data_IF_222324026536
#
_entry.id   IF_222324026536
#
_cell.length_a   1.000
_cell.length_b   1.000
_cell.length_c   1.000
_cell.angle_alpha   90.00
_cell.angle_beta   90.00
_cell.angle_gamma   90.00
#
_symmetry.space_group_name_H-M   'P 1'
#
loop_
_entity.id
_entity.type
_entity.pdbx_description
1 polymer ?
#
# COMPACT_ATOMS: atom_id res chain seq x y z
N UNK A 1 -38.91 -42.02 -10.36
CA UNK A 1 -38.96 -40.87 -9.48
C UNK A 1 -37.29 -40.35 -9.33
N UNK A 2 -36.92 -39.40 -11.01
CA UNK A 2 -35.83 -38.90 -10.87
C UNK A 2 -35.74 -37.02 -10.13
N UNK A 3 -35.04 -37.68 -8.75
CA UNK A 3 -35.15 -35.96 -8.28
C UNK A 3 -33.60 -35.21 -8.91
N UNK A 4 -33.70 -34.23 -9.34
CA UNK A 4 -32.95 -33.22 -10.05
C UNK A 4 -32.25 -32.25 -8.81
N UNK A 5 -31.13 -32.76 -8.62
CA UNK A 5 -30.38 -31.79 -7.75
C UNK A 5 -29.72 -30.68 -8.34
N UNK A 6 -30.51 -29.22 -8.74
CA UNK A 6 -30.08 -27.87 -9.30
C UNK A 6 -28.50 -27.77 -8.27
N UNK A 7 -27.57 -27.58 -8.86
CA UNK A 7 -26.13 -27.03 -8.20
C UNK A 7 -26.60 -25.98 -8.11
N UNK A 8 -27.20 -24.76 -7.25
CA UNK A 8 -26.98 -23.15 -7.71
C UNK A 8 -25.45 -23.33 -7.13
N UNK A 9 -24.88 -22.17 -8.37
CA UNK A 9 -23.44 -21.58 -7.87
C UNK A 9 -24.30 -20.23 -7.26
N UNK A 10 -23.77 -20.54 -6.06
CA UNK A 10 -23.37 -19.02 -5.33
C UNK A 10 -22.46 -18.48 -5.52
N UNK A 11 -22.67 -17.24 -6.40
CA UNK A 11 -21.70 -16.38 -6.78
C UNK A 11 -21.45 -15.49 -5.49
N UNK A 12 -20.40 -16.06 -4.45
CA UNK A 12 -19.90 -15.36 -3.42
C UNK A 12 -19.40 -13.63 -4.04
N UNK A 13 -20.14 -12.96 -3.79
CA UNK A 13 -19.72 -11.76 -3.82
C UNK A 13 -18.90 -11.19 -2.73
N UNK A 14 -17.57 -11.35 -2.58
CA UNK A 14 -16.99 -10.94 -0.91
C UNK A 14 -16.87 -9.28 -1.36
N UNK A 15 -18.13 -8.74 -0.34
CA UNK A 15 -17.88 -7.34 -0.20
C UNK A 15 -16.53 -7.03 0.41
N UNK A 16 -15.50 -6.45 -0.85
CA UNK A 16 -14.39 -5.60 0.31
C UNK A 16 -14.56 -4.69 1.59
N UNK A 17 -14.44 -5.20 2.50
CA UNK A 17 -14.56 -4.46 4.10
C UNK A 17 -12.83 -3.73 4.30
N UNK A 18 -13.05 -2.04 4.36
CA UNK A 18 -11.96 -1.16 4.97
C UNK A 18 -11.57 -2.21 6.30
N UNK A 19 -10.28 -2.15 6.09
CA UNK A 19 -9.60 -2.24 7.36
C UNK A 19 -8.71 -0.83 8.02
N UNK A 20 -9.04 -0.74 8.90
CA UNK A 20 -8.22 0.48 9.63
C UNK A 20 -7.30 0.26 10.22
N UNK A 21 -6.19 0.72 9.55
CA UNK A 21 -4.73 0.69 9.94
C UNK A 21 -4.35 1.03 11.45
N UNK A 22 -4.27 0.69 12.43
CA UNK A 22 -3.99 1.62 13.88
C UNK A 22 -3.10 2.83 13.55
N UNK A 23 -2.75 3.90 13.77
CA UNK A 23 -1.85 4.83 14.13
C UNK A 23 -0.82 4.18 14.17
N UNK A 24 -0.10 4.91 14.07
CA UNK A 24 1.46 4.61 13.61
C UNK A 24 2.79 4.65 12.93
N UNK A 25 4.06 4.34 12.87
CA UNK A 25 5.27 4.70 11.84
C UNK A 25 5.09 2.96 11.26
N UNK A 26 5.35 2.56 10.13
CA UNK A 26 5.44 1.29 9.59
C UNK A 26 6.51 1.67 8.37
N UNK A 27 6.86 0.39 7.80
CA UNK A 27 7.37 -0.32 6.59
C UNK A 27 6.11 -0.80 6.23
N UNK A 28 5.84 -0.47 4.75
CA UNK A 28 5.19 -1.06 3.92
C UNK A 28 6.24 -1.81 2.86
N UNK A 29 6.13 -3.28 3.12
CA UNK A 29 6.62 -4.05 2.63
C UNK A 29 6.35 -4.87 1.13
N UNK A 30 6.86 -5.23 -0.01
CA UNK A 30 5.80 -6.00 -0.83
C UNK A 30 5.81 -7.37 -0.42
N UNK A 31 4.84 -8.27 -0.67
CA UNK A 31 4.36 -9.42 -0.89
C UNK A 31 5.62 -10.28 -0.95
N UNK A 32 6.15 -9.84 -2.51
CA UNK A 32 7.22 -10.22 -3.67
C UNK A 32 8.55 -9.91 -3.03
N UNK A 33 9.60 -11.10 -2.96
CA UNK A 33 11.10 -10.80 -2.85
C UNK A 33 11.57 -10.43 -4.10
N UNK A 34 12.54 -9.90 -4.28
CA UNK A 34 13.66 -9.45 -5.41
C UNK A 34 14.52 -10.85 -5.72
N UNK A 35 15.07 -10.72 -6.80
CA UNK A 35 15.50 -12.07 -7.05
C UNK A 35 16.45 -12.46 -6.52
N UNK A 36 17.17 -11.90 -5.36
CA UNK A 36 17.81 -12.18 -4.56
C UNK A 36 17.79 -12.20 -3.30
N UNK A 37 16.32 -12.29 -2.68
CA UNK A 37 15.55 -12.66 -1.87
C UNK A 37 15.34 -11.86 -0.83
N UNK A 38 15.65 -10.21 -1.25
CA UNK A 38 15.68 -9.49 -0.38
C UNK A 38 13.89 -8.80 0.01
N UNK A 39 13.31 -8.67 0.94
CA UNK A 39 12.34 -7.77 1.17
C UNK A 39 12.48 -6.41 0.58
N UNK A 40 11.36 -5.74 0.04
CA UNK A 40 11.66 -4.49 -0.63
C UNK A 40 10.34 -3.76 0.04
N UNK A 41 10.89 -2.64 0.39
CA UNK A 41 10.02 -1.52 1.12
C UNK A 41 10.13 -0.43 0.17
N UNK A 42 8.27 0.20 0.32
CA UNK A 42 8.42 1.70 -0.49
C UNK A 42 9.11 2.53 0.73
N UNK A 43 9.85 3.31 -0.73
CA UNK A 43 10.93 4.32 -0.29
C UNK A 43 10.50 6.09 -1.00
N UNK A 44 10.52 6.69 0.12
CA UNK A 44 9.98 8.12 -0.53
C UNK A 44 11.97 8.81 -1.28
N UNK A 45 11.40 9.45 -2.27
CA UNK A 45 12.53 9.62 -3.07
C UNK A 45 12.54 11.34 -3.07
N UNK A 46 11.69 12.18 -2.11
CA UNK A 46 11.98 13.55 -1.87
C UNK A 46 10.86 14.11 -2.51
N UNK A 47 10.26 15.48 -2.64
CA UNK A 47 9.12 16.24 -2.95
C UNK A 47 8.90 16.00 -4.35
N UNK A 48 8.24 15.72 -4.87
CA UNK A 48 7.64 15.51 -6.36
C UNK A 48 8.01 15.21 -7.12
N UNK A 49 8.57 13.54 -6.66
CA UNK A 49 9.20 12.73 -7.27
C UNK A 49 8.78 11.10 -7.18
N UNK A 50 8.59 10.12 -8.00
CA UNK A 50 8.17 8.97 -8.08
C UNK A 50 8.47 8.04 -6.67
N UNK A 51 7.12 7.75 -5.63
CA UNK A 51 7.93 6.45 -4.90
C UNK A 51 8.16 5.07 -5.52
N UNK A 52 9.24 4.64 -5.12
CA UNK A 52 9.77 3.38 -5.70
C UNK A 52 9.72 2.33 -4.11
N UNK A 53 10.25 0.63 -4.18
CA UNK A 53 10.73 0.15 -3.93
C UNK A 53 12.21 0.13 -3.57
N UNK A 54 12.90 -0.16 -2.54
CA UNK A 54 14.46 -0.66 -2.62
C UNK A 54 14.15 -1.96 -1.56
N UNK A 55 15.33 -2.28 -1.25
CA UNK A 55 15.72 -3.48 -0.21
C UNK A 55 15.41 -2.74 1.04
N UNK A 56 14.80 -3.05 2.30
CA UNK A 56 14.46 -2.91 3.56
C UNK A 56 15.64 -2.69 4.19
N UNK A 57 15.52 -1.26 4.72
CA UNK A 57 17.06 -0.97 5.65
C UNK A 57 16.00 -0.44 7.03
N UNK A 58 15.99 -1.14 8.01
CA UNK A 58 15.47 -0.90 9.15
C UNK A 58 16.11 0.31 9.71
N UNK A 59 15.24 1.13 10.40
CA UNK A 59 15.02 3.06 10.35
C UNK A 59 16.06 3.57 9.68
N UNK A 60 15.90 3.04 8.57
CA UNK A 60 15.82 4.45 7.04
C UNK A 60 15.01 5.14 6.88
N UNK A 61 14.73 6.30 7.13
CA UNK A 61 13.71 7.09 7.61
C UNK A 61 12.71 7.81 6.37
N UNK A 62 13.23 7.69 5.24
CA UNK A 62 12.44 7.26 3.85
C UNK A 62 11.91 5.90 3.31
N UNK A 63 12.07 5.22 4.80
CA UNK A 63 11.42 4.00 4.17
C UNK A 63 10.38 3.71 5.09
N UNK A 64 10.10 4.79 6.00
CA UNK A 64 9.24 5.06 7.17
C UNK A 64 8.16 5.52 6.81
N UNK A 65 6.77 5.15 7.39
CA UNK A 65 5.70 5.95 7.11
C UNK A 65 4.72 6.09 7.83
N UNK A 66 4.12 6.75 8.76
CA UNK A 66 3.21 7.25 9.53
C UNK A 66 1.87 6.99 9.21
N UNK A 67 1.55 6.42 9.85
CA UNK A 67 -0.23 6.23 9.33
C UNK A 67 -1.30 6.94 10.44
N UNK A 68 -1.66 8.06 9.90
CA UNK A 68 -3.00 8.67 10.49
C UNK A 68 -4.55 7.96 9.75
N UNK A 69 -5.78 7.71 11.11
CA UNK A 69 -6.58 7.28 10.55
C UNK A 69 -7.40 8.92 9.84
N UNK A 70 -7.74 8.66 9.08
CA UNK A 70 -8.18 9.81 8.16
C UNK A 70 -10.12 9.68 7.98
N UNK A 71 -10.70 10.19 8.68
CA UNK A 71 -12.33 9.33 8.84
C UNK A 71 -12.80 8.57 9.49
N UNK A 72 -13.46 8.08 8.35
CA UNK A 72 -14.14 6.66 8.80
C UNK A 72 -13.82 5.42 7.77
N UNK A 73 -13.40 5.88 7.04
CA UNK A 73 -13.68 5.33 5.51
C UNK A 73 -11.79 5.00 4.84
N UNK A 74 -10.91 5.61 5.80
CA UNK A 74 -9.26 5.13 5.31
C UNK A 74 -8.22 6.04 6.10
N UNK A 75 -7.17 5.73 5.79
CA UNK A 75 -5.84 6.32 6.25
C UNK A 75 -5.25 7.23 5.41
N UNK A 76 -4.88 7.99 5.95
CA UNK A 76 -3.83 8.42 5.46
C UNK A 76 -2.06 8.61 5.81
N UNK A 77 -1.49 8.47 4.43
CA UNK A 77 -0.54 7.97 5.15
C UNK A 77 0.76 9.08 4.79
N UNK A 78 1.87 9.20 5.42
CA UNK A 78 2.44 10.76 5.72
C UNK A 78 4.28 9.87 5.35
N UNK A 79 4.82 11.12 5.02
CA UNK A 79 6.53 10.39 4.58
C UNK A 79 7.15 10.95 6.17
N UNK A 80 7.64 9.44 6.93
CA UNK A 80 8.10 10.22 7.43
C UNK A 80 10.37 10.62 7.41
N UNK A 81 10.23 12.05 7.43
CA UNK A 81 11.24 12.53 7.46
C UNK A 81 10.92 13.95 7.24
N UNK A 82 11.22 15.06 8.27
CA UNK A 82 11.88 16.30 8.77
C UNK A 82 10.31 17.22 7.96
N UNK A 83 9.13 16.66 7.22
CA UNK A 83 8.58 17.82 7.03
C UNK A 83 7.01 17.05 6.54
N UNK A 84 6.38 16.97 8.13
CA UNK A 84 4.87 17.00 8.13
C UNK A 84 4.31 17.34 6.97
N UNK A 85 4.43 18.17 5.93
CA UNK A 85 4.08 18.37 5.24
C UNK A 85 4.05 17.64 3.75
N UNK A 86 4.46 16.76 3.77
CA UNK A 86 4.03 15.57 2.34
C UNK A 86 3.93 14.26 2.84
N UNK A 87 3.12 13.88 1.89
CA UNK A 87 2.09 12.46 1.73
C UNK A 87 2.56 11.52 0.55
N UNK A 88 2.16 10.44 0.62
CA UNK A 88 2.14 9.59 -0.55
C UNK A 88 0.69 10.18 -1.15
N UNK A 89 0.62 10.43 -2.71
CA UNK A 89 -0.54 10.57 -3.40
C UNK A 89 -0.01 10.89 -4.81
N UNK A 90 -1.10 11.02 -5.74
CA UNK A 90 -1.13 10.78 -6.68
C UNK A 90 -1.36 12.34 -7.47
N UNK A 91 -1.17 12.53 -9.22
CA UNK A 91 -1.37 13.82 -9.70
C UNK A 91 -1.73 13.74 -10.62
N UNK A 92 -2.82 13.80 -11.45
CA UNK A 92 -3.67 13.58 -12.72
C UNK A 92 -4.37 12.48 -12.59
N UNK A 93 -4.43 11.67 -13.99
CA UNK A 93 -5.79 10.14 -14.35
C UNK A 93 -4.95 9.35 -14.15
N UNK A 94 -5.65 8.22 -13.09
CA UNK A 94 -5.09 6.49 -13.36
C UNK A 94 -5.38 6.36 -14.42
N UNK A 95 -4.46 4.92 -14.95
CA UNK A 95 -3.33 4.40 -13.83
C UNK A 95 -1.93 5.48 -13.95
N UNK A 96 -1.05 5.81 -12.59
CA UNK A 96 0.03 6.91 -12.95
C UNK A 96 0.81 6.32 -11.41
N UNK A 97 2.19 6.96 -11.58
CA UNK A 97 3.04 6.61 -10.61
C UNK A 97 2.22 7.26 -9.44
N UNK A 98 2.80 6.65 -8.04
CA UNK A 98 2.45 7.43 -6.64
C UNK A 98 3.70 7.96 -6.78
N UNK A 99 3.22 9.06 -5.91
CA UNK A 99 4.22 10.22 -6.12
C UNK A 99 4.27 10.98 -4.23
N UNK A 100 5.54 11.46 -3.95
CA UNK A 100 5.53 11.88 -2.99
C UNK A 100 5.27 13.78 -3.16
N UNK A 101 4.27 14.04 -2.93
CA UNK A 101 3.36 15.61 -2.92
C UNK A 101 3.04 16.51 -1.88
N UNK A 102 3.00 17.97 -1.62
CA UNK A 102 2.65 18.28 -0.31
C UNK A 102 1.13 17.56 -0.02
N UNK A 103 1.23 18.83 1.25
CA UNK A 103 0.18 17.76 2.43
C UNK A 103 -1.08 18.18 1.42
N UNK A 104 -1.99 17.00 1.20
CA UNK A 104 -3.47 17.56 0.44
C UNK A 104 -4.25 16.35 1.06
N UNK A 105 -5.60 16.22 1.00
CA UNK A 105 -6.39 15.61 1.70
C UNK A 105 -6.42 13.77 0.99
N UNK A 106 -5.50 13.19 1.15
CA UNK A 106 -5.40 12.41 -0.07
C UNK A 106 -5.33 11.40 1.32
N UNK A 107 -6.39 10.15 1.19
CA UNK A 107 -7.13 9.08 1.63
C UNK A 107 -7.30 7.75 1.04
N UNK A 108 -6.37 6.63 1.49
CA UNK A 108 -5.99 5.49 1.07
C UNK A 108 -6.80 4.38 2.01
N UNK A 109 -7.41 3.51 1.58
CA UNK A 109 -8.20 2.56 1.94
C UNK A 109 -7.38 1.38 2.12
N UNK A 110 -7.34 0.33 3.10
CA UNK A 110 -6.97 -0.89 3.34
C UNK A 110 -7.43 -2.06 3.13
N UNK A 111 -7.43 -3.25 2.91
CA UNK A 111 -8.24 -4.25 2.91
C UNK A 111 -7.57 -5.56 3.09
N UNK A 112 -7.69 -6.57 3.98
CA UNK A 112 -6.57 -7.63 4.28
C UNK A 112 -7.12 -8.67 3.42
N UNK A 113 -6.20 -9.13 2.64
CA UNK A 113 -6.23 -10.28 1.90
C UNK A 113 -5.07 -11.29 1.34
N UNK A 114 -5.65 -12.44 2.95
CA UNK A 114 -4.61 -13.47 3.27
C UNK A 114 -3.40 -13.45 3.90
N UNK A 115 -3.62 -12.37 4.90
CA UNK A 115 -2.99 -11.71 6.07
C UNK A 115 -1.73 -10.71 5.29
N UNK A 116 -1.85 -10.20 3.89
CA UNK A 116 -1.20 -8.89 3.24
C UNK A 116 -2.72 -7.49 3.27
N UNK A 117 -1.81 -6.87 2.87
CA UNK A 117 -2.83 -5.43 2.60
C UNK A 117 -2.67 -4.83 0.65
N UNK A 118 -3.77 -4.92 0.65
CA UNK A 118 -4.27 -3.90 -0.67
C UNK A 118 -4.34 -2.52 -0.29
N UNK A 119 -3.51 -1.45 -0.66
CA UNK A 119 -3.66 -0.45 -0.66
C UNK A 119 -4.57 0.85 -1.57
N UNK A 120 -5.60 0.87 -1.55
CA UNK A 120 -6.55 0.98 -2.01
C UNK A 120 -6.92 3.04 -2.25
N UNK A 121 -7.35 3.37 -3.59
CA UNK A 121 -8.15 4.99 -3.42
C UNK A 121 -9.77 4.26 -2.78
N UNK A 122 -10.44 5.75 -2.28
CA UNK A 122 -11.02 5.22 -1.64
C UNK A 122 -12.57 4.22 -2.22
N UNK A 123 -12.22 4.68 -3.23
CA UNK A 123 -13.68 3.82 -4.53
C UNK A 123 -13.34 2.38 -4.59
N UNK A 124 -11.82 1.97 -3.87
CA UNK A 124 -11.07 0.82 -4.62
C UNK A 124 -11.10 0.28 -5.67
N UNK A 125 -10.85 1.83 -6.52
CA UNK A 125 -10.61 1.41 -7.94
C UNK A 125 -9.66 1.14 -8.95
N UNK A 126 -8.74 1.77 -7.83
CA UNK A 126 -7.26 1.32 -7.96
C UNK A 126 -6.41 1.00 -7.04
N UNK A 127 -5.01 0.10 -7.07
CA UNK A 127 -4.84 -0.73 -5.73
C UNK A 127 -3.24 0.26 -6.28
N UNK A 128 -2.46 0.09 -4.99
CA UNK A 128 -0.87 0.67 -4.94
C UNK A 128 0.02 -0.81 -5.93
N UNK A 129 0.53 -1.00 -6.28
CA UNK A 129 1.73 -2.46 -6.66
C UNK A 129 2.87 -1.56 -7.49
N UNK A 130 3.47 -2.40 -7.63
CA UNK A 130 5.00 -2.73 -8.91
C UNK A 130 4.28 -3.22 -9.99
N UNK A 131 5.62 -2.86 -10.87
CA UNK A 131 5.10 -3.63 -12.06
C UNK A 131 6.40 -4.74 -12.24
N UNK A 132 7.25 -4.92 -11.42
CA UNK A 132 8.11 -5.60 -11.50
C UNK A 132 8.92 -5.86 -10.06
N UNK A 133 9.17 -7.41 -9.20
CA UNK A 133 9.95 -7.21 -7.84
C UNK A 133 11.24 -6.56 -7.97
N UNK A 134 12.01 -6.03 -8.37
CA UNK A 134 12.95 -4.82 -8.36
C UNK A 134 12.94 -3.74 -7.56
N UNK A 135 14.62 -3.52 -7.51
CA UNK A 135 14.87 -2.03 -6.90
C UNK A 135 14.27 -1.39 -7.39
N UNK A 136 14.12 -0.02 -6.92
CA UNK A 136 14.11 0.77 -8.13
C UNK A 136 12.93 1.37 -9.03
N UNK A 137 11.90 -0.37 -9.00
CA UNK A 137 10.67 -0.29 -9.71
C UNK A 137 9.98 0.87 -8.91
N UNK A 138 8.79 1.93 -9.54
CA UNK A 138 8.22 2.72 -9.32
C UNK A 138 7.01 1.88 -8.97
N UNK A 139 6.58 2.72 -7.58
CA UNK A 139 4.98 2.34 -7.26
C UNK A 139 3.81 2.50 -7.97
N UNK A 140 2.85 1.79 -8.36
CA UNK A 140 1.71 2.68 -9.48
C UNK A 140 0.53 2.59 -8.60
N UNK A 141 -0.49 3.49 -8.93
CA UNK A 141 -1.88 3.19 -8.29
C UNK A 141 -2.76 3.02 -9.98
N UNK A 142 -3.14 1.44 -9.83
CA UNK A 142 -2.99 1.14 -11.01
C UNK A 142 -4.83 0.42 -10.93
N UNK A 143 -5.07 -0.37 -11.77
CA UNK A 143 -6.40 -1.06 -11.45
C UNK A 143 -6.10 -2.42 -10.80
N UNK A 144 -6.87 -2.95 -10.32
CA UNK A 144 -7.13 -3.96 -9.69
C UNK A 144 -6.77 -5.25 -10.36
N UNK A 145 -5.75 -6.17 -9.89
CA UNK A 145 -4.89 -7.30 -10.14
C UNK A 145 -5.20 -8.41 -9.32
N UNK A 146 -5.48 -9.64 -9.44
CA UNK A 146 -5.25 -10.76 -8.70
C UNK A 146 -3.85 -10.85 -8.90
N UNK A 147 -3.00 -10.36 -8.41
CA UNK A 147 -1.58 -10.34 -8.29
C UNK A 147 -0.51 -9.87 -6.84
N UNK A 148 0.06 -10.64 -6.59
CA UNK A 148 0.97 -10.24 -5.38
C UNK A 148 1.76 -9.35 -5.30
N UNK A 149 1.93 -8.48 -6.66
CA UNK A 149 2.67 -7.53 -6.69
C UNK A 149 1.52 -6.05 -6.41
N UNK A 150 0.67 -6.25 -6.27
CA UNK A 150 -0.46 -5.55 -5.14
C UNK A 150 -0.61 -5.59 -3.90
N UNK A 151 0.08 -6.19 -3.42
CA UNK A 151 0.03 -6.65 -1.72
C UNK A 151 1.44 -6.71 -1.12
N UNK A 152 0.48 -5.79 -0.19
CA UNK A 152 1.96 -5.04 0.86
C UNK A 152 1.78 -5.61 2.29
N UNK A 153 3.21 -6.08 2.92
CA UNK A 153 3.09 -6.25 4.75
C UNK A 153 3.02 -4.85 5.32
N UNK A 154 2.34 -4.38 6.04
CA UNK A 154 2.35 -3.57 6.42
C UNK A 154 3.66 -4.27 8.09
N UNK A 155 4.62 -3.71 8.31
CA UNK A 155 5.39 -4.03 9.92
C UNK A 155 6.10 -2.59 10.43
N UNK A 156 4.94 -2.70 11.41
CA UNK A 156 5.12 -1.66 12.51
C UNK A 156 6.71 -1.63 13.18
N UNK A 157 6.86 -0.36 13.39
CA UNK A 157 7.90 0.17 13.98
C UNK A 157 7.75 0.40 15.58
N UNK A 158 8.21 -0.66 16.19
CA UNK A 158 7.82 -0.58 17.54
C UNK A 158 9.37 0.41 17.83
N UNK A 159 8.81 1.77 18.85
CA UNK A 159 10.39 1.98 19.51
C UNK A 159 11.50 1.66 20.30
N UNK A 160 11.96 1.60 19.75
CA UNK A 160 14.01 1.36 20.55
C UNK A 160 15.03 1.29 19.48
N UNK A 161 15.31 2.18 18.76
CA UNK A 161 16.47 2.39 18.17
C UNK A 161 17.10 3.90 17.39
N UNK A 162 16.30 4.56 17.84
CA UNK A 162 17.16 6.09 17.70
C UNK A 162 17.81 6.67 18.93
N UNK A 163 19.04 6.38 19.24
CA UNK A 163 19.93 6.77 20.00
C UNK A 163 20.68 7.27 19.39
#
# INVERSE_FOLDING_TARGET
>A
MKVAFLLSLGMQCTLAQSFVLPNGTYHFVSRVLDAFGNELAITNNGLNTAITVSPLVRGQTNQLWPVTNFGTTGNQITVFATNASLEAGTSGTLPQPLMTLPNAPFAWAFTVVNGSLTISDPSFDFHWGISSPTSGSGVLVQTPAADFLQLWIPVLVTGNNFL
#
